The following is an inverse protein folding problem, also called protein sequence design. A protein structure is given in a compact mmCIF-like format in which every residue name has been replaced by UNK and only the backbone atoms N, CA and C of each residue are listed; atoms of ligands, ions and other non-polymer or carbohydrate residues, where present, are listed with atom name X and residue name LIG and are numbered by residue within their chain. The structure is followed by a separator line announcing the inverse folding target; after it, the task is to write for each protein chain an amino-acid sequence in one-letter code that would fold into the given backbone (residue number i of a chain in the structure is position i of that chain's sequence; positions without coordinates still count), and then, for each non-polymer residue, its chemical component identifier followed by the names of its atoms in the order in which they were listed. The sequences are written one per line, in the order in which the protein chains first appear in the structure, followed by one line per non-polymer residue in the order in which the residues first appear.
data_IF_884037147083
#
_entry.id   IF_884037147083
#
_cell.length_a   1.000
_cell.length_b   1.000
_cell.length_c   1.000
_cell.angle_alpha   90.00
_cell.angle_beta   90.00
_cell.angle_gamma   90.00
#
_symmetry.space_group_name_H-M   'P 1'
#
loop_
_entity.id
_entity.type
_entity.pdbx_description
1 polymer ?
#
# COMPACT_ATOMS: atom_id res chain seq x y z
N UNK A 1 -25.16 -7.10 -1.94
CA UNK A 1 -23.93 -6.77 -1.58
C UNK A 1 -22.94 -6.48 -2.69
N UNK A 2 -22.95 -7.40 -3.31
CA UNK A 2 -22.13 -8.16 -5.07
C UNK A 2 -22.65 -6.94 -6.09
N UNK A 3 -23.75 -6.34 -5.89
CA UNK A 3 -24.01 -5.45 -7.24
C UNK A 3 -23.85 -3.98 -6.90
N UNK A 4 -23.63 -3.62 -5.58
CA UNK A 4 -23.39 -2.73 -5.30
C UNK A 4 -21.68 -2.65 -5.40
N UNK A 5 -21.14 -3.51 -4.51
CA UNK A 5 -19.44 -3.63 -5.10
C UNK A 5 -19.46 -3.50 -7.19
N UNK A 6 -20.17 -4.16 -7.34
CA UNK A 6 -19.96 -4.05 -8.90
C UNK A 6 -20.20 -2.51 -9.58
N UNK A 7 -21.25 -1.97 -9.05
CA UNK A 7 -21.77 -0.48 -9.34
C UNK A 7 -20.18 0.27 -9.06
N UNK A 8 -19.78 0.46 -7.93
CA UNK A 8 -18.71 1.03 -7.27
C UNK A 8 -17.63 0.95 -8.38
N UNK A 9 -16.76 -0.54 -8.53
CA UNK A 9 -16.18 -0.50 -9.61
C UNK A 9 -16.13 -0.03 -10.80
N UNK A 10 -17.51 -0.33 -11.67
CA UNK A 10 -17.65 0.58 -12.71
C UNK A 10 -17.59 2.21 -12.74
N UNK A 11 -18.39 3.07 -11.77
CA UNK A 11 -17.64 4.41 -11.16
C UNK A 11 -16.51 4.47 -10.43
N UNK A 12 -15.32 3.76 -10.53
CA UNK A 12 -14.58 4.52 -10.18
C UNK A 12 -13.82 5.51 -10.90
N UNK A 13 -14.21 5.78 -11.53
CA UNK A 13 -13.33 7.07 -12.23
C UNK A 13 -14.07 8.45 -11.19
N UNK A 14 -14.60 8.55 -10.45
CA UNK A 14 -15.16 9.18 -9.43
C UNK A 14 -14.14 9.42 -8.02
N UNK A 15 -14.03 7.83 -7.34
CA UNK A 15 -12.65 8.17 -6.80
C UNK A 15 -11.22 8.50 -7.58
N UNK A 16 -11.36 7.94 -9.09
CA UNK A 16 -9.75 8.33 -9.31
C UNK A 16 -9.89 9.89 -9.62
N UNK A 17 -10.94 10.75 -9.45
CA UNK A 17 -10.92 12.03 -9.63
C UNK A 17 -10.22 12.54 -7.97
N UNK A 18 -10.33 12.06 -6.76
CA UNK A 18 -9.43 11.85 -5.33
C UNK A 18 -8.21 11.67 -5.30
N UNK A 19 -7.08 10.94 -6.70
CA UNK A 19 -6.15 11.23 -6.47
C UNK A 19 -5.78 9.55 -6.40
N UNK A 20 -6.85 8.56 -6.54
CA UNK A 20 -6.48 6.94 -6.40
C UNK A 20 -6.60 6.64 -7.96
N UNK A 21 -5.76 5.33 -8.18
CA UNK A 21 -5.67 4.27 -9.37
C UNK A 21 -7.30 3.63 -9.15
N UNK A 22 -7.91 3.22 -10.24
CA UNK A 22 -8.65 2.50 -9.81
C UNK A 22 -8.14 1.22 -9.93
N UNK A 23 -8.82 0.29 -9.68
CA UNK A 23 -8.58 -1.37 -9.53
C UNK A 23 -9.57 -2.12 -10.28
N UNK A 24 -10.58 -1.42 -11.44
CA UNK A 24 -11.14 -2.04 -12.12
C UNK A 24 -9.83 -1.69 -13.77
N UNK A 25 -9.55 -2.41 -14.16
CA UNK A 25 -8.70 -2.20 -15.28
C UNK A 25 -9.91 -1.89 -16.34
N UNK A 26 -11.16 -1.73 -16.54
CA UNK A 26 -11.63 -1.29 -17.89
C UNK A 26 -12.10 0.06 -17.79
N UNK A 27 -11.96 0.32 -16.51
CA UNK A 27 -11.89 2.06 -16.27
C UNK A 27 -10.55 2.91 -16.34
N UNK A 28 -9.67 1.72 -15.46
CA UNK A 28 -8.40 2.32 -15.79
C UNK A 28 -7.50 2.44 -17.13
N UNK A 29 -8.17 1.77 -17.82
CA UNK A 29 -7.65 1.63 -19.31
C UNK A 29 -8.74 2.46 -20.35
N UNK A 30 -9.68 3.26 -19.77
CA UNK A 30 -10.27 4.38 -20.26
C UNK A 30 -9.81 5.74 -21.33
N UNK A 31 -10.14 6.69 -21.84
CA UNK A 31 -9.72 7.66 -22.48
C UNK A 31 -9.55 8.55 -21.51
N UNK A 32 -10.38 8.47 -20.40
CA UNK A 32 -10.81 9.47 -19.44
C UNK A 32 -10.00 9.49 -18.39
N UNK A 33 -9.80 8.22 -17.69
CA UNK A 33 -8.59 8.10 -16.83
C UNK A 33 -7.22 7.98 -17.15
N UNK A 34 -7.27 7.66 -18.68
CA UNK A 34 -5.46 8.00 -19.26
C UNK A 34 -5.65 9.43 -19.90
N UNK A 35 -6.42 10.70 -19.24
CA UNK A 35 -6.41 11.53 -19.09
C UNK A 35 -5.85 12.05 -18.24
N UNK A 36 -6.67 12.24 -17.28
CA UNK A 36 -6.42 11.98 -15.89
C UNK A 36 -5.07 12.37 -15.01
N UNK A 37 -4.63 13.77 -15.23
CA UNK A 37 -3.37 13.75 -14.16
C UNK A 37 -3.81 14.33 -12.94
N UNK A 38 -2.19 14.14 -11.72
CA UNK A 38 -1.53 12.80 -11.97
C UNK A 38 -1.79 11.29 -12.43
N UNK A 39 -3.13 11.11 -12.23
CA UNK A 39 -3.19 9.98 -12.06
C UNK A 39 -2.79 8.60 -12.87
N UNK A 40 -2.95 8.84 -14.13
CA UNK A 40 -1.93 8.46 -14.83
C UNK A 40 -0.42 8.42 -15.41
N UNK A 41 -0.29 9.27 -14.72
CA UNK A 41 1.50 9.67 -14.44
C UNK A 41 2.20 8.40 -13.78
N UNK A 42 1.36 8.06 -12.57
CA UNK A 42 1.73 6.90 -11.68
C UNK A 42 1.02 5.53 -11.71
N UNK A 43 0.68 5.74 -12.35
CA UNK A 43 -0.42 4.00 -12.81
C UNK A 43 0.35 2.58 -12.92
N UNK A 44 1.58 3.32 -13.56
CA UNK A 44 2.38 2.13 -13.77
C UNK A 44 3.15 1.46 -12.30
N UNK A 45 3.02 2.06 -11.39
CA UNK A 45 3.55 1.69 -10.05
C UNK A 45 2.86 0.75 -9.50
N UNK A 46 1.46 0.42 -9.55
CA UNK A 46 0.29 -0.48 -9.37
C UNK A 46 0.76 -2.27 -9.74
N UNK A 47 2.00 -2.29 -11.52
CA UNK A 47 2.46 -3.34 -11.92
C UNK A 47 3.27 -3.70 -11.29
N UNK A 48 4.42 -2.98 -10.26
CA UNK A 48 4.99 -3.50 -9.41
C UNK A 48 4.71 -3.38 -7.72
N UNK A 49 3.11 -3.36 -7.36
CA UNK A 49 2.99 -3.78 -6.16
C UNK A 49 3.37 -4.56 -5.26
N UNK A 50 3.73 -4.77 -4.00
CA UNK A 50 3.72 -5.38 -3.48
C UNK A 50 2.91 -5.32 -2.15
N UNK A 51 2.32 -6.38 -1.71
CA UNK A 51 0.75 -6.38 -0.79
C UNK A 51 1.66 -7.20 0.11
N UNK A 52 1.32 -6.82 1.77
CA UNK A 52 1.16 -7.06 2.94
C UNK A 52 0.94 -8.97 2.75
N UNK A 53 2.33 -9.66 3.33
CA UNK A 53 1.84 -10.58 3.54
C UNK A 53 0.62 -11.27 4.18
N UNK A 54 0.34 -12.57 3.91
CA UNK A 54 -0.90 -12.99 4.83
C UNK A 54 -0.64 -13.31 6.08
N UNK A 55 -0.94 -12.59 7.09
CA UNK A 55 -0.48 -12.81 8.65
C UNK A 55 -0.89 -11.93 9.48
N UNK A 56 -1.35 -12.73 10.71
CA UNK A 56 -2.14 -11.94 12.04
C UNK A 56 -1.39 -10.44 12.20
N UNK A 57 0.08 -10.47 11.70
CA UNK A 57 1.35 -9.81 12.41
C UNK A 57 1.07 -8.48 10.92
N UNK A 58 0.22 -8.59 9.94
CA UNK A 58 0.71 -7.65 8.88
C UNK A 58 -1.02 -7.39 8.15
N UNK A 59 -1.00 -5.94 7.90
CA UNK A 59 -2.53 -5.05 7.25
C UNK A 59 -2.39 -3.83 8.14
N UNK A 60 -3.12 -2.68 7.86
CA UNK A 60 -3.43 -1.64 8.59
C UNK A 60 -3.09 -1.61 10.12
N UNK A 61 -2.28 -0.95 10.56
CA UNK A 61 -1.96 -0.37 12.10
C UNK A 61 -1.32 -1.86 12.85
N UNK A 62 -1.39 -2.82 11.74
CA UNK A 62 -0.34 -3.94 12.19
C UNK A 62 0.83 -4.23 13.17
N UNK A 63 1.22 -4.88 13.98
CA UNK A 63 2.79 -5.23 14.51
C UNK A 63 3.53 -4.83 13.39
N UNK A 64 3.48 -5.12 11.89
CA UNK A 64 4.70 -4.52 11.22
C UNK A 64 4.56 -3.13 11.01
N UNK A 65 3.36 -2.19 10.92
CA UNK A 65 3.59 -0.78 10.82
C UNK A 65 4.18 -0.40 12.24
N UNK A 66 3.99 -0.70 13.20
CA UNK A 66 4.76 -0.84 14.44
C UNK A 66 6.24 -1.07 14.17
N UNK A 67 6.71 -1.73 14.07
CA UNK A 67 8.00 -2.25 13.95
C UNK A 67 8.83 -1.22 12.61
N UNK A 68 8.13 -0.78 11.66
CA UNK A 68 8.53 -0.32 11.02
C UNK A 68 8.82 1.34 11.56
N UNK A 69 7.84 2.10 11.91
CA UNK A 69 7.79 3.37 12.98
C UNK A 69 9.01 3.19 13.68
N UNK A 70 9.07 2.29 14.63
CA UNK A 70 10.00 1.92 15.81
C UNK A 70 11.76 1.86 15.12
N UNK A 71 11.78 1.02 13.96
CA UNK A 71 13.12 0.66 13.81
C UNK A 71 13.34 1.45 12.29
N UNK A 72 12.71 1.29 11.66
CA UNK A 72 12.89 2.49 10.14
C UNK A 72 12.81 3.33 10.32
N UNK A 73 12.26 4.24 10.72
CA UNK A 73 12.31 6.15 10.94
C UNK A 73 13.47 6.29 11.78
N UNK A 74 13.77 5.84 12.68
CA UNK A 74 14.99 6.41 13.06
C UNK A 74 16.22 5.84 12.69
N UNK A 75 16.75 4.71 11.79
CA UNK A 75 17.13 4.44 10.63
C UNK A 75 17.19 5.54 9.84
N UNK A 76 16.33 6.37 9.06
CA UNK A 76 15.87 7.25 8.20
C UNK A 76 16.82 8.67 8.90
N UNK A 77 16.30 8.69 10.03
CA UNK A 77 16.65 9.84 11.11
C UNK A 77 18.34 9.51 10.79
N UNK A 78 19.29 8.85 11.07
CA UNK A 78 20.46 8.72 11.50
C UNK A 78 20.54 8.36 12.61
N UNK A 79 19.46 8.09 13.58
CA UNK A 79 19.74 7.83 15.26
C UNK A 79 19.67 6.24 15.27
N UNK A 80 19.77 5.96 14.24
CA UNK A 80 20.27 4.08 14.35
C UNK A 80 20.70 3.54 13.54
N UNK A 81 21.47 2.40 13.29
CA UNK A 81 22.23 2.40 12.15
C UNK A 81 21.19 1.02 11.75
N UNK A 82 21.76 1.59 10.11
CA UNK A 82 20.54 0.51 9.26
C UNK A 82 20.28 -0.75 9.45
N UNK A 83 21.55 -1.60 9.76
CA UNK A 83 21.69 -2.98 10.19
C UNK A 83 20.93 -3.04 11.26
N UNK A 84 21.19 -2.64 12.71
CA UNK A 84 20.75 -3.10 13.68
C UNK A 84 19.21 -2.59 13.59
N UNK A 85 18.63 -1.76 13.10
CA UNK A 85 17.10 -1.65 12.43
C UNK A 85 16.49 -2.87 11.92
N UNK A 86 16.85 -3.28 10.78
CA UNK A 86 16.79 -4.23 10.09
C UNK A 86 17.06 -5.62 10.82
N UNK A 87 17.95 -6.05 12.22
CA UNK A 87 18.23 -6.99 13.17
C UNK A 87 17.00 -6.49 13.95
N UNK A 88 16.76 -5.83 14.87
CA UNK A 88 15.58 -5.40 16.15
C UNK A 88 14.63 -5.55 14.96
N UNK A 89 13.61 -5.58 13.89
CA UNK A 89 12.70 -5.14 13.46
C UNK A 89 12.56 -6.49 13.10
N UNK A 90 13.22 -7.31 12.82
CA UNK A 90 13.06 -8.58 12.40
C UNK A 90 12.42 -9.68 13.78
N UNK A 91 13.82 -9.45 14.73
CA UNK A 91 14.00 -10.01 16.00
C UNK A 91 12.26 -9.86 17.23
N UNK A 92 11.68 -9.13 16.57
CA UNK A 92 10.34 -8.25 17.32
C UNK A 92 9.52 -8.81 16.42
N UNK A 93 9.24 -8.52 15.30
CA UNK A 93 8.28 -9.57 14.64
C UNK A 93 8.34 -11.04 14.88
N UNK A 94 9.47 -11.28 15.14
CA UNK A 94 9.45 -12.90 15.25
C UNK A 94 9.29 -13.41 16.87
N UNK A 95 9.79 -12.05 17.87
CA UNK A 95 8.71 -12.34 18.96
C UNK A 95 7.18 -12.33 19.41
N UNK A 96 6.52 -11.77 18.58
CA UNK A 96 5.29 -11.29 18.12
C UNK A 96 4.24 -12.80 17.20
N UNK A 97 4.94 -13.64 16.38
CA UNK A 97 4.76 -14.73 15.77
C UNK A 97 4.61 -16.28 16.46
N UNK A 98 4.83 -16.10 17.45
CA UNK A 98 4.65 -17.44 18.65
C UNK A 98 2.72 -17.47 18.47
#
# INVERSE_FOLDING_TARGET
VLDAIHWFNQHSLEWAAGGHVPAYLPVQESAEFKALKPNSDYVSLAETAVFDPVSVLAGVASPVYDAAGNYVMPAMNGEMAPADAAKQMRDDLQGQAK
#
